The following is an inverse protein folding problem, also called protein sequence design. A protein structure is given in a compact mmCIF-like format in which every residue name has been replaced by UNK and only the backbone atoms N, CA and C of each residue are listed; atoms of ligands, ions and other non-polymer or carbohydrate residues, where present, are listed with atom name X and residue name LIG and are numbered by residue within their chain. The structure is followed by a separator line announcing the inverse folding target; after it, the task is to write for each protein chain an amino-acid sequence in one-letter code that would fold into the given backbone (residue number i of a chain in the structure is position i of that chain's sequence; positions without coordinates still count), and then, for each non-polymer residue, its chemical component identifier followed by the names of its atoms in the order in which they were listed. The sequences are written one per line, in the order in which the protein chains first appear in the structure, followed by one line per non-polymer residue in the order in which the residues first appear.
data_IF_262988788050
#
_entry.id   IF_262988788050
#
_cell.length_a   1.000
_cell.length_b   1.000
_cell.length_c   1.000
_cell.angle_alpha   90.00
_cell.angle_beta   90.00
_cell.angle_gamma   90.00
#
_symmetry.space_group_name_H-M   'P 1'
#
loop_
_entity.id
_entity.type
_entity.pdbx_description
1 polymer ?
#
# COMPACT_ATOMS: atom_id res chain seq x y z
N UNK A 1 -6.03 3.25 -15.35
CA UNK A 1 -5.83 1.69 -14.38
C UNK A 1 -5.28 0.28 -15.01
N UNK A 2 -4.41 -0.10 -14.39
CA UNK A 2 -4.27 -1.74 -14.87
C UNK A 2 -4.82 -2.48 -13.67
N UNK A 3 -4.61 -3.59 -14.51
CA UNK A 3 -5.63 -4.94 -13.69
C UNK A 3 -4.97 -6.13 -13.93
N UNK A 4 -4.32 -6.90 -12.69
CA UNK A 4 -4.22 -8.07 -13.54
C UNK A 4 -4.03 -9.41 -11.89
N UNK A 5 -3.60 -10.50 -12.25
CA UNK A 5 -4.18 -11.29 -11.17
C UNK A 5 -2.72 -11.98 -10.45
N UNK A 6 -2.71 -11.69 -9.28
CA UNK A 6 -1.57 -12.10 -8.47
C UNK A 6 -1.57 -13.71 -7.95
N UNK A 7 -0.47 -13.66 -7.53
CA UNK A 7 -0.29 -14.91 -6.45
C UNK A 7 -1.32 -14.83 -5.06
N UNK A 8 -1.54 -12.97 -4.82
CA UNK A 8 -2.73 -12.78 -3.63
C UNK A 8 -3.94 -12.55 -3.85
N UNK A 9 -3.90 -13.01 -5.63
CA UNK A 9 -5.90 -12.49 -5.98
C UNK A 9 -5.89 -11.64 -6.79
N UNK A 10 -6.42 -10.61 -7.00
CA UNK A 10 -6.97 -9.60 -8.47
C UNK A 10 -6.50 -8.12 -7.91
N UNK A 11 -5.37 -8.14 -8.61
CA UNK A 11 -4.88 -6.55 -7.99
C UNK A 11 -5.13 -5.72 -9.05
N UNK A 12 -6.15 -4.40 -8.62
CA UNK A 12 -6.01 -3.00 -9.43
C UNK A 12 -5.78 -1.87 -8.95
N UNK A 13 -5.15 -1.09 -9.72
CA UNK A 13 -3.51 -0.05 -9.47
C UNK A 13 -4.24 1.14 -10.16
N UNK A 14 -4.55 2.23 -9.66
CA UNK A 14 -5.00 3.41 -10.15
C UNK A 14 -3.58 4.34 -9.66
N UNK A 15 -2.95 4.56 -10.75
CA UNK A 15 -1.33 5.20 -11.01
C UNK A 15 -1.99 6.58 -11.54
N UNK A 16 -1.19 7.44 -11.17
CA UNK A 16 -0.65 8.43 -11.80
C UNK A 16 -0.41 9.06 -12.98
N UNK A 17 -1.00 9.96 -14.04
CA UNK A 17 -0.30 10.33 -15.04
C UNK A 17 0.09 11.85 -15.31
N UNK A 18 1.04 11.76 -16.13
CA UNK A 18 2.07 13.35 -16.12
C UNK A 18 0.71 14.75 -16.25
N UNK A 19 -0.46 14.30 -16.74
CA UNK A 19 -1.11 15.30 -16.45
C UNK A 19 -2.37 15.11 -15.98
N UNK A 20 -2.42 14.00 -15.26
CA UNK A 20 -3.88 13.97 -14.61
C UNK A 20 -3.48 13.28 -12.89
N UNK A 21 -3.06 13.87 -12.45
CA UNK A 21 -2.24 13.44 -10.97
C UNK A 21 -3.19 12.90 -9.93
N UNK A 22 -3.76 11.47 -9.28
CA UNK A 22 -4.66 11.12 -8.73
C UNK A 22 -4.73 11.91 -7.20
N UNK A 23 -3.64 12.73 -6.45
CA UNK A 23 -2.93 13.60 -5.23
C UNK A 23 -3.03 14.81 -5.65
N UNK A 24 -3.48 16.05 -5.19
CA UNK A 24 -2.87 17.30 -5.23
C UNK A 24 -1.15 17.21 -4.74
N UNK A 25 0.01 17.80 -5.61
CA UNK A 25 1.14 17.74 -5.04
C UNK A 25 1.66 17.62 -3.62
N UNK A 26 2.87 16.90 -3.29
CA UNK A 26 3.15 16.46 -2.20
C UNK A 26 1.62 16.27 -0.97
N UNK A 27 0.93 16.09 -0.98
CA UNK A 27 -0.59 16.16 -0.33
C UNK A 27 -1.02 14.36 -0.45
N UNK A 28 -1.96 13.90 0.50
CA UNK A 28 -2.31 13.08 1.15
C UNK A 28 -4.20 13.10 0.00
N UNK A 29 -4.69 14.53 -0.48
CA UNK A 29 -5.79 15.29 -0.40
C UNK A 29 -5.86 14.32 -2.54
N UNK A 30 -7.12 13.57 -1.94
CA UNK A 30 -7.65 13.11 -3.68
C UNK A 30 -8.19 13.91 -5.10
N UNK A 31 -7.95 14.12 -5.99
CA UNK A 31 -8.41 14.69 -6.61
C UNK A 31 -10.34 14.09 -7.05
N UNK A 32 -11.18 14.84 -7.28
CA UNK A 32 -12.32 14.66 -7.80
C UNK A 32 -12.59 13.36 -8.50
N UNK A 33 -11.77 13.14 -9.63
CA UNK A 33 -11.95 11.97 -10.71
C UNK A 33 -11.36 10.98 -9.89
N UNK A 34 -10.88 11.04 -9.03
CA UNK A 34 -10.37 9.74 -8.36
C UNK A 34 -11.18 8.75 -7.26
N UNK A 35 -12.11 10.36 -6.78
CA UNK A 35 -12.41 10.04 -5.53
C UNK A 35 -13.78 9.19 -6.26
N UNK A 36 -14.43 9.44 -7.59
CA UNK A 36 -15.77 9.09 -8.43
C UNK A 36 -14.63 7.41 -8.84
N UNK A 37 -13.38 7.65 -9.05
CA UNK A 37 -13.43 6.26 -9.55
C UNK A 37 -13.30 4.94 -8.49
N UNK A 38 -12.59 5.94 -6.99
CA UNK A 38 -12.88 4.79 -5.76
C UNK A 38 -14.21 4.77 -5.49
N UNK A 39 -15.36 5.75 -5.52
CA UNK A 39 -16.27 5.35 -5.55
C UNK A 39 -16.96 4.08 -6.44
N UNK A 40 -17.25 4.05 -7.55
CA UNK A 40 -17.48 2.88 -8.52
C UNK A 40 -16.59 1.63 -7.92
N UNK A 41 -15.36 1.70 -7.66
CA UNK A 41 -15.12 0.37 -7.18
C UNK A 41 -15.10 0.17 -6.16
N UNK A 42 -15.22 0.91 -4.83
CA UNK A 42 -15.76 0.75 -3.82
C UNK A 42 -16.81 -0.08 -3.76
N UNK A 43 -18.21 -0.04 -4.10
CA UNK A 43 -19.70 -0.12 -4.58
C UNK A 43 -19.46 -1.57 -5.27
N UNK A 44 -18.29 -1.95 -6.60
CA UNK A 44 -18.29 -3.10 -6.89
C UNK A 44 -17.99 -4.02 -6.04
N UNK A 45 -16.87 -3.73 -5.27
CA UNK A 45 -15.89 -5.23 -4.13
C UNK A 45 -16.92 -5.44 -3.48
N UNK A 46 -18.46 -4.64 -3.17
CA UNK A 46 -19.06 -5.32 -1.65
C UNK A 46 -20.11 -6.83 -2.95
N UNK A 47 -19.76 -7.10 -4.24
CA UNK A 47 -20.33 -8.01 -5.13
C UNK A 47 -19.26 -9.60 -4.67
N UNK A 48 -18.47 -9.32 -3.67
CA UNK A 48 -17.66 -10.20 -3.45
C UNK A 48 -17.56 -10.45 -2.55
N UNK A 49 -17.22 -11.72 -1.92
CA UNK A 49 -17.12 -11.85 -0.12
C UNK A 49 -15.47 -11.64 0.12
N UNK A 50 -14.96 -11.50 -0.35
CA UNK A 50 -13.27 -11.06 -0.77
C UNK A 50 -12.85 -9.80 0.66
N UNK A 51 -11.81 -10.27 0.98
CA UNK A 51 -11.39 -8.31 1.82
C UNK A 51 -10.26 -7.90 0.93
N UNK A 52 -9.96 -7.02 1.54
CA UNK A 52 -8.97 -6.12 0.30
C UNK A 52 -7.97 -5.57 1.27
N UNK A 53 -6.46 -5.49 0.56
CA UNK A 53 -5.20 -5.24 1.83
C UNK A 53 -5.15 -3.56 0.72
N UNK A 54 -4.93 -2.85 0.84
CA UNK A 54 -4.77 -1.28 0.24
C UNK A 54 -2.92 -1.03 0.53
N UNK A 55 -2.58 -1.03 -0.67
CA UNK A 55 -1.42 -0.08 -0.70
C UNK A 55 -0.82 1.38 -1.11
N UNK A 56 -0.18 1.91 -0.64
CA UNK A 56 0.21 3.73 -1.29
C UNK A 56 1.57 3.53 -1.38
N UNK A 57 1.96 3.75 -2.97
CA UNK A 57 3.24 4.31 -3.25
C UNK A 57 3.10 5.49 -3.74
N UNK A 58 4.98 5.94 -3.44
CA UNK A 58 5.58 7.68 -4.10
C UNK A 58 6.71 6.96 -5.61
N UNK A 59 7.06 7.97 -5.83
CA UNK A 59 7.97 7.83 -6.97
C UNK A 59 9.11 7.89 -5.74
N UNK A 60 10.79 7.96 -6.34
CA UNK A 60 11.50 8.32 -5.48
C UNK A 60 12.33 9.77 -5.43
N UNK A 61 11.13 10.95 -5.76
CA UNK A 61 11.20 12.14 -5.41
C UNK A 61 11.74 12.48 -4.25
N UNK A 62 12.35 13.23 -3.70
CA UNK A 62 12.49 13.81 -2.15
C UNK A 62 11.23 14.21 -1.78
N UNK A 63 10.23 13.75 -0.51
CA UNK A 63 9.32 15.06 -0.43
C UNK A 63 9.34 16.30 -0.14
N UNK A 64 8.69 17.47 -0.72
CA UNK A 64 8.78 18.56 -0.45
C UNK A 64 8.16 19.23 0.05
N UNK A 65 7.42 18.53 0.43
CA UNK A 65 6.23 19.11 1.35
C UNK A 65 6.66 19.98 3.14
N UNK A 66 7.13 19.80 3.50
CA UNK A 66 7.94 20.60 4.63
C UNK A 66 7.71 19.87 5.88
N UNK A 67 8.56 19.81 6.76
CA UNK A 67 8.23 18.82 8.20
C UNK A 67 9.24 18.18 8.63
N UNK A 68 9.82 18.33 9.94
CA UNK A 68 10.45 17.53 10.45
C UNK A 68 10.35 15.96 10.49
N UNK A 69 10.44 15.21 9.86
CA UNK A 69 10.16 14.00 10.37
C UNK A 69 9.29 13.11 9.45
N UNK A 70 8.10 14.04 8.29
CA UNK A 70 7.63 13.38 7.48
C UNK A 70 8.19 13.25 6.11
N UNK A 71 7.90 12.50 5.10
CA UNK A 71 8.82 11.62 4.47
C UNK A 71 7.35 10.81 3.26
N UNK A 72 8.00 9.96 2.27
CA UNK A 72 7.61 9.88 1.55
C UNK A 72 6.72 8.19 2.30
N UNK A 73 7.65 7.63 3.44
CA UNK A 73 6.78 6.74 3.88
C UNK A 73 5.39 7.23 4.59
N UNK A 74 5.09 8.35 5.49
CA UNK A 74 3.87 9.18 6.13
C UNK A 74 3.16 9.19 4.45
N UNK A 75 3.76 9.72 3.29
CA UNK A 75 3.08 10.44 2.65
C UNK A 75 2.01 9.04 1.93
N UNK A 76 2.85 7.74 1.13
CA UNK A 76 2.25 6.32 1.21
C UNK A 76 1.14 5.82 1.95
N UNK A 77 1.16 6.01 3.35
CA UNK A 77 0.14 5.49 4.26
C UNK A 77 -0.96 6.64 4.00
N UNK A 78 -1.16 7.86 4.47
CA UNK A 78 -1.96 8.63 4.26
C UNK A 78 -2.93 8.75 3.37
N UNK A 79 -1.74 8.52 1.84
CA UNK A 79 -2.03 8.25 0.70
C UNK A 79 -3.30 6.95 0.93
N UNK A 80 -2.75 5.99 1.55
CA UNK A 80 -3.45 4.57 1.48
C UNK A 80 -4.90 4.99 2.17
N UNK A 81 -4.81 5.36 3.20
CA UNK A 81 -5.99 5.94 4.03
C UNK A 81 -6.97 6.96 3.34
N UNK A 82 -6.47 7.86 2.36
CA UNK A 82 -7.35 8.86 1.93
C UNK A 82 -8.28 8.07 0.64
N UNK A 83 -7.98 6.84 0.06
CA UNK A 83 -8.31 6.19 -0.23
C UNK A 83 -9.33 5.01 0.04
N UNK A 84 -8.63 4.40 1.34
CA UNK A 84 -9.60 3.81 2.18
C UNK A 84 -11.12 4.77 2.33
N UNK A 85 -11.11 5.67 2.76
CA UNK A 85 -12.21 6.60 3.68
C UNK A 85 -13.07 6.68 2.00
N UNK A 86 -12.29 7.46 1.09
CA UNK A 86 -13.22 7.02 -0.25
C UNK A 86 -13.92 6.05 -0.88
N UNK A 87 -13.03 4.92 -0.75
CA UNK A 87 -13.93 3.69 -1.05
C UNK A 87 -15.03 3.30 -0.14
N UNK A 88 -14.94 3.61 0.79
CA UNK A 88 -16.09 3.32 2.09
C UNK A 88 -17.49 4.35 1.14
N UNK A 89 -17.04 5.89 1.60
CA UNK A 89 -17.61 6.85 0.93
C UNK A 89 -18.85 6.79 -0.41
N UNK A 90 -18.10 5.59 -1.40
CA UNK A 90 -18.59 5.09 -2.25
C UNK A 90 -19.28 3.75 -2.08
N UNK A 91 -19.91 3.18 -0.60
CA UNK A 91 -20.59 2.52 -0.24
C UNK A 91 -19.78 1.32 -0.15
N UNK A 92 -18.42 0.97 0.12
CA UNK A 92 -18.04 -0.36 0.58
C UNK A 92 -18.16 -0.58 1.93
N UNK A 93 -18.31 -1.85 2.08
CA UNK A 93 -18.38 -2.43 3.68
C UNK A 93 -16.79 -1.91 4.30
N UNK A 94 -16.87 -1.28 5.26
CA UNK A 94 -15.82 -0.94 5.84
C UNK A 94 -15.09 -2.38 6.43
N UNK A 95 -15.63 -3.05 7.06
CA UNK A 95 -15.10 -4.94 7.66
C UNK A 95 -14.71 -5.40 6.20
N UNK A 96 -14.59 -4.81 5.10
CA UNK A 96 -14.03 -5.19 3.77
C UNK A 96 -12.32 -5.15 3.93
N UNK A 97 -11.86 -3.53 4.46
CA UNK A 97 -10.42 -3.40 4.70
C UNK A 97 -9.99 -4.62 5.91
N UNK A 98 -8.84 -5.60 5.59
CA UNK A 98 -7.74 -5.96 6.29
C UNK A 98 -6.81 -5.60 6.58
N UNK A 99 -6.05 -4.59 5.54
CA UNK A 99 -4.88 -4.30 5.82
C UNK A 99 -4.46 -2.96 5.05
N UNK A 100 -4.08 -1.92 5.54
CA UNK A 100 -3.33 -0.72 4.60
C UNK A 100 -2.25 -0.40 4.58
N UNK A 101 -0.97 -0.53 4.06
CA UNK A 101 0.15 -0.62 4.21
C UNK A 101 0.61 1.04 3.26
N UNK A 102 1.75 1.70 3.65
CA UNK A 102 2.57 2.64 2.88
C UNK A 102 3.81 1.81 2.52
N UNK A 103 3.99 2.19 1.39
CA UNK A 103 5.65 1.37 1.09
C UNK A 103 6.80 2.26 -0.16
N UNK A 104 6.13 3.74 0.33
CA UNK A 104 6.88 5.21 -0.19
C UNK A 104 7.40 4.31 -1.66
N UNK A 105 8.81 4.28 -1.79
CA UNK A 105 9.30 4.45 -3.18
C UNK A 105 9.68 2.91 -2.90
N UNK A 106 9.62 2.15 -1.87
CA UNK A 106 10.07 0.69 -2.39
C UNK A 106 9.90 -0.16 -2.73
N UNK A 107 8.79 -0.27 -3.80
CA UNK A 107 8.05 -1.35 -4.92
C UNK A 107 7.79 -0.51 -6.10
N UNK A 108 9.09 0.02 -6.98
CA UNK A 108 8.16 0.39 -7.79
C UNK A 108 8.12 -0.09 -8.82
N UNK A 109 7.16 0.25 -10.13
CA UNK A 109 6.48 -0.25 -11.10
C UNK A 109 7.56 -0.25 -11.87
N UNK A 110 8.22 0.99 -12.15
CA UNK A 110 8.77 1.60 -13.58
C UNK A 110 10.35 1.02 -12.67
N UNK A 111 11.45 -0.01 -12.49
CA UNK A 111 12.02 -0.20 -11.76
C UNK A 111 13.43 0.94 -12.47
N UNK A 112 13.67 0.75 -13.54
CA UNK A 112 14.58 1.37 -14.54
C UNK A 112 14.65 2.93 -14.48
N UNK A 113 13.02 3.93 -13.99
CA UNK A 113 12.84 5.04 -13.86
C UNK A 113 12.22 5.45 -12.18
N UNK A 114 13.18 5.31 -11.66
CA UNK A 114 12.36 5.60 -9.87
C UNK A 114 11.64 6.95 -9.64
N UNK A 115 11.66 8.00 -11.01
CA UNK A 115 11.38 9.19 -10.96
C UNK A 115 9.90 9.43 -11.88
N UNK A 116 9.26 7.93 -12.54
CA UNK A 116 8.52 7.88 -13.44
C UNK A 116 7.00 8.00 -12.64
N UNK A 117 6.22 8.93 -12.57
CA UNK A 117 5.35 9.23 -12.45
C UNK A 117 4.12 8.15 -12.00
N UNK A 118 4.26 7.10 -13.01
CA UNK A 118 3.66 5.72 -12.48
C UNK A 118 3.83 5.16 -11.41
N UNK A 119 4.95 5.25 -10.79
CA UNK A 119 5.30 4.56 -9.67
C UNK A 119 4.65 5.13 -8.50
N UNK A 120 4.02 6.39 -8.44
CA UNK A 120 2.92 6.92 -7.64
C UNK A 120 1.33 6.50 -7.99
N UNK A 121 1.07 5.55 -6.59
CA UNK A 121 0.10 5.20 -7.15
C UNK A 121 -0.93 4.22 -5.66
N UNK A 122 -2.20 3.74 -6.08
CA UNK A 122 -2.45 3.49 -4.84
C UNK A 122 -2.98 1.93 -5.64
N UNK A 123 -2.36 0.56 -4.94
CA UNK A 123 -2.88 -0.72 -5.44
C UNK A 123 -3.93 -1.52 -4.45
N UNK A 124 -5.16 -1.85 -5.12
CA UNK A 124 -6.27 -2.88 -4.13
C UNK A 124 -6.20 -4.11 -4.67
N UNK A 125 -5.70 -5.33 -3.51
CA UNK A 125 -5.72 -6.45 -3.50
C UNK A 125 -7.08 -6.64 -3.36
N UNK A 126 -7.86 -7.23 -3.91
CA UNK A 126 -9.05 -8.32 -3.72
C UNK A 126 -8.62 -9.64 -3.46
N UNK A 127 -7.93 -9.89 -1.99
CA UNK A 127 -7.83 -10.98 -2.31
C UNK A 127 -8.71 -12.58 -1.90
N UNK A 128 -7.44 -13.56 -2.53
CA UNK A 128 -8.02 -14.66 -2.42
C UNK A 128 -8.03 -15.50 -0.65
N UNK A 129 -8.52 -16.52 -0.71
CA UNK A 129 -8.42 -16.84 0.76
C UNK A 129 -7.24 -17.27 1.26
N UNK A 130 -6.16 -17.80 0.86
CA UNK A 130 -4.74 -18.12 1.34
C UNK A 130 -4.14 -17.25 2.05
N UNK A 131 -4.20 -15.56 1.08
CA UNK A 131 -4.07 -14.35 1.59
C UNK A 131 -4.52 -13.84 3.00
N UNK A 132 -5.92 -13.92 2.44
CA UNK A 132 -6.72 -13.48 3.93
C UNK A 132 -5.95 -14.47 5.04
N UNK A 133 -5.93 -15.73 4.74
CA UNK A 133 -6.12 -16.42 6.16
C UNK A 133 -4.38 -16.24 6.56
N UNK A 134 -3.55 -15.75 5.91
CA UNK A 134 -1.75 -15.59 6.19
C UNK A 134 -1.96 -14.50 6.96
N UNK A 135 -2.37 -13.42 6.65
CA UNK A 135 -2.59 -12.05 7.45
C UNK A 135 -3.13 -12.38 8.72
N UNK A 136 -4.47 -12.76 8.81
CA UNK A 136 -5.27 -13.10 9.74
C UNK A 136 -4.55 -14.04 11.33
N UNK A 137 -3.70 -14.87 10.46
CA UNK A 137 -2.74 -15.77 11.31
C UNK A 137 -1.62 -15.15 11.56
N UNK A 138 -1.21 -14.10 11.16
CA UNK A 138 0.40 -13.49 11.44
C UNK A 138 -0.12 -12.43 12.57
N UNK A 139 -1.29 -12.14 12.74
CA UNK A 139 -0.77 -11.26 14.00
C UNK A 139 -1.68 -12.24 15.34
N UNK A 140 -2.04 -13.64 15.46
CA UNK A 140 -2.32 -14.66 16.57
C UNK A 140 -1.26 -15.44 16.46
N UNK A 141 -0.20 -15.38 15.96
CA UNK A 141 1.07 -16.66 16.50
C UNK A 141 1.85 -15.99 17.02
N UNK A 142 1.77 -16.26 18.85
CA UNK A 142 3.04 -15.71 19.92
C UNK A 142 4.01 -17.17 19.22
N UNK A 143 5.20 -16.91 18.72
CA UNK A 143 6.71 -17.94 18.56
C UNK A 143 7.26 -17.71 20.42
N UNK A 144 6.98 -18.35 21.01
CA UNK A 144 7.57 -18.49 22.55
C UNK A 144 8.73 -18.38 21.68
N UNK A 145 9.84 -17.71 22.01
CA UNK A 145 11.40 -17.45 21.95
C UNK A 145 11.75 -17.96 23.56
N UNK A 146 11.93 -19.08 23.58
CA UNK A 146 12.26 -19.83 25.13
C UNK A 146 13.55 -20.24 25.05
N UNK A 147 14.64 -19.62 24.43
CA UNK A 147 16.03 -19.63 24.58
C UNK A 147 16.58 -19.26 23.29
N UNK A 148 17.91 -18.42 23.70
CA UNK A 148 18.54 -17.50 22.65
C UNK A 148 19.40 -18.25 21.74
N UNK A 149 19.69 -19.57 21.59
CA UNK A 149 20.16 -20.36 21.16
C UNK A 149 19.43 -20.92 19.62
N UNK A 150 18.48 -20.50 19.74
CA UNK A 150 17.51 -20.81 18.51
C UNK A 150 17.73 -19.41 17.66
N UNK A 151 18.33 -18.45 17.17
CA UNK A 151 18.60 -17.63 16.16
C UNK A 151 19.43 -18.31 15.45
N UNK A 152 18.88 -18.40 14.04
CA UNK A 152 19.96 -18.88 12.90
C UNK A 152 20.75 -18.00 12.64
N UNK A 153 22.00 -18.38 13.67
CA UNK A 153 23.38 -17.21 13.42
C UNK A 153 24.08 -16.72 11.79
N UNK A 154 23.18 -15.57 11.25
CA UNK A 154 24.10 -14.61 10.53
C UNK A 154 23.54 -13.56 11.15
N UNK A 155 24.65 -13.14 12.25
CA UNK A 155 24.52 -11.44 12.18
C UNK A 155 26.30 -11.70 12.53
N UNK A 156 27.18 -11.24 11.15
CA UNK A 156 28.61 -10.77 11.31
C UNK A 156 28.75 -9.54 12.19
N UNK A 157 30.04 -9.80 12.86
CA UNK A 157 30.15 -9.23 14.63
C UNK A 157 30.32 -7.67 13.56
N UNK A 158 30.38 -6.41 13.94
CA UNK A 158 31.21 -5.04 13.40
C UNK A 158 32.02 -5.58 13.69
N UNK A 159 33.18 -5.37 12.85
CA UNK A 159 34.52 -4.96 12.89
C UNK A 159 34.93 -3.49 13.83
N UNK A 160 35.59 -3.48 14.83
CA UNK A 160 36.26 -2.59 15.34
C UNK A 160 37.72 -2.18 15.24
N UNK A 161 37.44 -1.55 14.41
CA UNK A 161 38.57 -0.78 14.01
C UNK A 161 39.81 -1.02 15.34
N UNK A 162 41.09 -0.75 14.73
CA UNK A 162 41.63 -0.29 16.07
C UNK A 162 42.75 0.41 15.32
#
# INVERSE_FOLDING_TARGET
LLLDITTEGLRIQIVDAKNRPMFALSKATLEPYTKEILHDIGHTLNDVPNKVSLSGHTDASPYSGGGAGYSNWELSADRANASRRELIAGGMDEGKILRVVGLASAVPIDKNNPLNPINRRISIIVMNKKTEDSITKEGGGTVEVSSAAQVPGVLPKPKTGG
#
